data_IF_700502442069
#
_entry.id   IF_700502442069
#
_cell.length_a   1.000
_cell.length_b   1.000
_cell.length_c   1.000
_cell.angle_alpha   90.00
_cell.angle_beta   90.00
_cell.angle_gamma   90.00
#
_symmetry.space_group_name_H-M   'P 1'
#
loop_
_entity.id
_entity.type
_entity.pdbx_description
1 polymer ?
#
# COMPACT_ATOMS: atom_id res chain seq x y z
N UNK A 1 -11.38 -4.07 4.53
CA UNK A 1 -10.95 -3.30 3.62
C UNK A 1 -11.16 -3.78 1.93
N UNK A 2 -10.57 -3.42 0.85
CA UNK A 2 -10.66 -4.02 -0.51
C UNK A 2 -9.12 -3.87 -0.90
N UNK A 3 -8.67 -4.15 -1.68
CA UNK A 3 -7.00 -4.42 -2.40
C UNK A 3 -7.20 -4.84 -3.88
N UNK A 4 -6.77 -4.23 -4.53
CA UNK A 4 -6.55 -4.39 -5.75
C UNK A 4 -4.84 -3.82 -6.49
N UNK A 5 -4.63 -4.58 -7.91
CA UNK A 5 -3.55 -4.18 -8.62
C UNK A 5 -3.94 -3.51 -10.20
N UNK A 6 -3.23 -2.23 -10.34
CA UNK A 6 -3.59 -1.80 -11.23
C UNK A 6 -1.78 -1.89 -12.38
N UNK A 7 -1.87 -2.82 -13.11
CA UNK A 7 -1.01 -3.33 -14.05
C UNK A 7 -0.65 -2.27 -15.32
N UNK A 8 0.32 -2.31 -15.62
CA UNK A 8 1.07 -1.70 -17.53
C UNK A 8 1.69 -2.82 -18.06
N UNK A 9 2.28 -2.46 -18.87
CA UNK A 9 2.60 -3.24 -20.02
C UNK A 9 4.13 -3.51 -19.24
N UNK A 10 4.48 -2.79 -18.07
CA UNK A 10 5.78 -2.61 -17.44
C UNK A 10 5.52 -3.17 -16.39
N UNK A 11 5.61 -4.18 -14.97
CA UNK A 11 4.92 -4.84 -14.28
C UNK A 11 5.82 -3.83 -12.80
N UNK A 12 6.85 -3.31 -13.38
CA UNK A 12 7.74 -2.34 -12.10
C UNK A 12 6.38 -0.93 -12.16
N UNK A 13 5.55 -0.71 -13.19
CA UNK A 13 4.72 0.64 -13.22
C UNK A 13 3.04 -0.04 -12.32
N UNK A 14 3.73 -1.07 -11.70
CA UNK A 14 2.48 -2.11 -10.95
C UNK A 14 1.81 -0.46 -9.72
N UNK A 15 0.34 -0.44 -9.78
CA UNK A 15 -0.12 0.66 -8.77
C UNK A 15 -0.47 -0.30 -7.57
N UNK A 16 -0.86 -0.39 -6.32
CA UNK A 16 -1.26 -1.18 -5.29
C UNK A 16 -1.84 -0.34 -4.55
N UNK A 17 -2.97 -0.77 -4.55
CA UNK A 17 -4.50 0.14 -4.18
C UNK A 17 -5.47 -0.26 -2.46
N UNK A 18 -5.37 0.29 -1.66
CA UNK A 18 -5.97 -0.24 -1.05
C UNK A 18 -6.63 0.86 -0.15
N UNK A 19 -8.09 0.36 -0.18
CA UNK A 19 -9.09 0.60 0.58
C UNK A 19 -9.66 0.85 1.77
N UNK A 20 -9.73 1.57 2.43
CA UNK A 20 -10.60 1.62 4.18
C UNK A 20 -11.92 2.25 4.34
N UNK A 21 -12.67 1.71 4.00
CA UNK A 21 -14.36 1.91 4.20
C UNK A 21 -14.82 2.24 5.61
N UNK A 22 -13.92 1.58 6.63
CA UNK A 22 -14.18 2.07 7.95
C UNK A 22 -13.79 3.12 8.68
N UNK A 23 -14.56 3.74 9.82
CA UNK A 23 -14.27 4.75 10.90
C UNK A 23 -13.28 4.93 11.38
N UNK A 24 -12.69 3.86 11.40
CA UNK A 24 -11.41 3.51 12.31
C UNK A 24 -10.19 2.95 11.56
N UNK A 25 -8.77 3.68 12.06
CA UNK A 25 -7.79 3.49 11.33
C UNK A 25 -7.12 2.26 11.61
N UNK A 26 -6.54 1.27 10.83
CA UNK A 26 -6.50 0.48 11.07
C UNK A 26 -4.52 0.64 10.50
N UNK A 27 -4.06 -0.15 11.81
CA UNK A 27 -2.74 -0.15 12.09
C UNK A 27 -2.10 -2.09 11.66
N UNK A 28 -0.99 -1.85 10.90
CA UNK A 28 0.00 -2.94 10.68
C UNK A 28 -1.10 -4.17 9.57
N UNK A 29 -2.28 -3.22 9.17
CA UNK A 29 -2.86 -3.96 8.21
C UNK A 29 -1.98 -4.71 7.32
N UNK A 30 -2.66 -5.71 6.80
CA UNK A 30 -1.60 -6.51 5.57
C UNK A 30 -2.67 -7.04 4.63
N UNK A 31 -1.59 -7.13 3.88
CA UNK A 31 -1.92 -7.16 2.04
C UNK A 31 -0.90 -8.16 1.26
N UNK A 32 -1.22 -9.33 0.31
CA UNK A 32 -0.79 -10.18 -0.09
C UNK A 32 -0.34 -9.13 -1.15
N UNK A 33 1.00 -9.82 -1.31
CA UNK A 33 1.84 -9.39 -3.02
C UNK A 33 2.68 -10.07 -3.67
N UNK A 34 2.57 -9.91 -5.01
CA UNK A 34 3.38 -11.13 -6.06
C UNK A 34 4.70 -11.09 -5.50
N UNK A 35 5.42 -9.72 -5.29
CA UNK A 35 6.60 -9.73 -5.69
C UNK A 35 7.09 -8.91 -4.07
N UNK A 36 8.57 -9.59 -3.58
CA UNK A 36 9.06 -8.69 -2.44
C UNK A 36 9.72 -7.57 -2.95
N UNK A 37 10.58 -6.90 -1.79
CA UNK A 37 11.14 -5.21 -1.78
C UNK A 37 10.59 -4.30 -0.97
N UNK A 38 10.69 -2.80 -1.83
CA UNK A 38 10.51 -2.04 -0.80
C UNK A 38 9.01 -1.47 -1.77
N UNK A 39 8.46 -0.71 -0.82
CA UNK A 39 7.21 0.02 -1.51
C UNK A 39 7.02 1.50 -1.02
N UNK A 40 6.40 2.48 -1.21
CA UNK A 40 6.16 4.00 -1.03
C UNK A 40 4.93 3.65 -1.53
N UNK A 41 4.39 4.63 -0.40
CA UNK A 41 2.86 5.50 -0.37
C UNK A 41 3.40 6.55 -1.67
N UNK A 42 2.62 6.50 -2.81
CA UNK A 42 2.63 7.56 -3.94
C UNK A 42 1.45 8.42 -3.78
N UNK A 43 0.24 8.05 -3.07
CA UNK A 43 -0.97 8.56 -2.98
C UNK A 43 -1.71 7.83 -1.77
N UNK A 44 -2.13 9.28 -0.61
CA UNK A 44 -2.96 9.16 -0.01
C UNK A 44 -4.15 10.34 0.31
N UNK A 45 -5.55 9.64 0.10
CA UNK A 45 -6.43 10.74 -0.11
C UNK A 45 -6.61 11.31 1.53
N UNK A 46 -6.23 10.82 2.52
CA UNK A 46 -6.06 11.44 3.85
C UNK A 46 -4.87 12.25 4.40
N UNK A 47 -4.08 12.60 3.42
CA UNK A 47 -3.04 13.23 3.25
C UNK A 47 -2.94 15.11 4.00
N UNK A 48 -2.67 15.80 4.53
CA UNK A 48 -2.89 16.89 4.86
C UNK A 48 -3.12 17.92 4.20
N UNK A 49 -2.70 18.17 2.91
CA UNK A 49 -3.01 18.89 1.67
C UNK A 49 -4.27 18.10 0.83
N UNK A 50 -5.12 17.32 1.47
CA UNK A 50 -6.23 17.49 1.00
C UNK A 50 -7.26 17.30 2.09
N UNK A 51 -6.45 18.15 3.14
CA UNK A 51 -7.51 18.45 4.79
C UNK A 51 -7.56 17.56 5.29
N UNK A 52 -7.03 16.28 4.86
CA UNK A 52 -7.45 14.52 5.69
C UNK A 52 -6.33 14.39 7.04
N UNK A 53 -6.57 14.06 8.03
CA UNK A 53 -5.88 13.31 9.05
C UNK A 53 -4.32 13.52 9.13
N UNK A 54 -3.97 12.84 7.99
CA UNK A 54 -2.17 12.94 7.81
C UNK A 54 -1.77 11.60 8.19
N UNK A 55 -2.93 10.67 8.09
CA UNK A 55 -2.60 9.66 9.26
C UNK A 55 -2.12 8.89 8.11
N UNK A 56 -0.80 8.07 7.97
CA UNK A 56 -0.24 7.22 6.75
C UNK A 56 0.92 6.45 6.74
N UNK A 57 2.02 6.18 5.58
CA UNK A 57 2.94 5.29 5.46
C UNK A 57 3.88 6.45 5.10
N UNK A 58 4.48 7.23 5.87
CA UNK A 58 5.79 8.33 5.61
C UNK A 58 6.93 7.40 5.69
N UNK A 59 7.19 6.15 5.65
CA UNK A 59 8.56 5.45 5.28
C UNK A 59 8.78 4.33 4.54
N UNK A 60 9.55 4.03 3.64
CA UNK A 60 9.40 2.46 2.93
C UNK A 60 9.16 1.48 3.63
N UNK A 61 8.19 1.17 3.03
CA UNK A 61 7.12 0.12 3.38
C UNK A 61 8.15 -1.72 2.94
N UNK A 62 9.10 -2.25 3.81
CA UNK A 62 9.03 -3.44 3.12
C UNK A 62 7.95 -4.56 3.36
N UNK A 63 8.16 -5.52 1.82
CA UNK A 63 7.49 -6.57 1.95
C UNK A 63 8.23 -7.87 2.53
N UNK A 64 7.90 -8.41 3.63
CA UNK A 64 7.82 -9.39 4.27
C UNK A 64 7.90 -10.68 3.30
N UNK A 65 8.56 -12.25 3.60
CA UNK A 65 8.15 -13.34 2.93
C UNK A 65 7.20 -14.27 3.54
N UNK A 66 5.82 -13.64 3.60
CA UNK A 66 4.34 -14.07 4.46
C UNK A 66 3.47 -14.41 3.35
N UNK A 67 2.99 -15.41 2.93
CA UNK A 67 1.80 -15.99 2.67
C UNK A 67 0.45 -14.82 2.84
N UNK A 68 0.12 -14.19 2.34
CA UNK A 68 -1.65 -13.65 2.30
C UNK A 68 -2.25 -13.46 1.07
N UNK A 69 -3.46 -13.44 0.78
CA UNK A 69 -4.18 -13.47 -0.09
C UNK A 69 -3.98 -14.33 -1.16
N UNK A 70 -3.16 -15.49 -1.08
CA UNK A 70 -2.84 -16.78 -2.21
C UNK A 70 -1.19 -16.08 -2.83
N UNK A 71 -0.81 -15.40 -2.05
CA UNK A 71 0.59 -14.88 -2.60
C UNK A 71 1.95 -15.04 -1.42
N UNK A 72 3.00 -15.32 -2.14
CA UNK A 72 4.14 -15.50 -1.11
C UNK A 72 4.59 -14.33 0.00
N UNK A 73 4.42 -13.16 -0.72
CA UNK A 73 4.92 -11.69 -0.08
C UNK A 73 3.65 -11.19 0.57
N UNK A 74 3.78 -10.55 1.78
CA UNK A 74 2.88 -9.39 2.38
C UNK A 74 3.48 -7.98 2.72
N UNK A 75 2.73 -7.44 2.76
CA UNK A 75 2.81 -5.79 3.49
C UNK A 75 2.77 -5.13 4.48
N UNK A 76 2.98 -4.69 5.76
CA UNK A 76 2.35 -4.23 6.83
C UNK A 76 1.78 -3.33 6.49
N UNK A 77 0.69 -2.48 6.37
CA UNK A 77 0.62 -0.80 7.00
C UNK A 77 0.10 -0.37 7.71
N UNK A 78 -0.12 1.21 7.59
CA UNK A 78 -1.56 1.72 8.13
C UNK A 78 -2.38 2.46 7.39
N UNK A 79 -3.34 2.35 7.52
CA UNK A 79 -4.46 2.88 6.80
C UNK A 79 -5.01 3.85 7.28
N UNK A 80 -5.61 4.76 6.85
CA UNK A 80 -6.49 5.96 7.70
C UNK A 80 -7.66 5.72 7.45
N UNK A 81 -8.33 6.16 8.85
CA UNK A 81 -10.31 5.85 8.63
C UNK A 81 -10.83 6.85 7.39
N UNK A 82 -11.80 5.72 6.62
CA UNK A 82 -12.35 6.56 5.25
C UNK A 82 -11.47 6.79 3.90
N UNK A 83 -10.57 6.28 4.05
CA UNK A 83 -9.29 6.61 3.24
C UNK A 83 -8.47 5.44 2.03
N UNK A 84 -7.97 6.06 1.31
CA UNK A 84 -7.29 5.30 -0.26
C UNK A 84 -6.13 5.48 0.00
N UNK A 85 -5.14 4.60 -0.36
CA UNK A 85 -3.29 4.61 -0.18
C UNK A 85 -3.69 3.53 -1.57
N UNK A 86 -2.36 3.98 -2.12
CA UNK A 86 -1.74 3.70 -3.26
C UNK A 86 -0.07 3.48 -3.14
N UNK A 87 0.07 2.79 -2.81
CA UNK A 87 1.56 1.90 -3.17
C UNK A 87 2.23 1.42 -4.55
N UNK A 88 3.19 1.78 -4.81
CA UNK A 88 4.48 1.47 -5.60
C UNK A 88 5.37 0.97 -5.01
N UNK A 89 5.69 0.05 -5.38
CA UNK A 89 7.32 -0.71 -5.63
C UNK A 89 8.30 0.18 -6.09
N UNK A 90 9.32 0.31 -5.18
CA UNK A 90 10.76 0.90 -5.41
C UNK A 90 11.53 0.10 -6.60
N UNK A 91 11.68 0.79 -7.66
CA UNK A 91 12.69 0.03 -8.54
C UNK A 91 13.82 0.03 -8.03
N UNK A 92 15.37 -0.87 -7.93
CA UNK A 92 16.59 -0.32 -8.55
C UNK A 92 16.80 0.60 -9.38
N UNK A 93 17.53 2.09 -9.60
CA UNK A 93 17.85 2.66 -10.51
C UNK A 93 18.41 1.41 -11.36
N UNK A 94 18.45 1.45 -12.72
CA UNK A 94 19.41 1.05 -13.52
C UNK A 94 20.59 1.25 -13.68
#
# INVERSE_FOLDING_TARGET
CISFMRKSGVEEETVYIVCNFADETREGYRIGLPNGGEYVEIFNSQDAAYEGWNIGNDSVLHAEQKTMHGRDYSLRLTLPPLGVVYLKRLTAAK
#
